data_IF_348222781867
#
_entry.id   IF_348222781867
#
_cell.length_a   1.000
_cell.length_b   1.000
_cell.length_c   1.000
_cell.angle_alpha   90.00
_cell.angle_beta   90.00
_cell.angle_gamma   90.00
#
_symmetry.space_group_name_H-M   'P 1'
#
loop_
_entity.id
_entity.type
_entity.pdbx_description
1 polymer ?
#
# COMPACT_ATOMS: atom_id res chain seq x y z
N UNK A 1 2.09 -27.69 -73.79
CA UNK A 1 3.48 -28.16 -73.60
C UNK A 1 4.39 -26.28 -73.85
N UNK A 2 5.05 -25.76 -72.74
CA UNK A 2 6.36 -25.14 -72.97
C UNK A 2 6.57 -25.01 -71.38
N UNK A 3 8.04 -24.87 -71.54
CA UNK A 3 8.76 -25.60 -70.23
C UNK A 3 9.66 -24.33 -69.88
N UNK A 4 10.09 -24.14 -68.94
CA UNK A 4 11.55 -23.66 -67.85
C UNK A 4 11.08 -22.10 -68.29
N UNK A 5 11.54 -20.94 -67.29
CA UNK A 5 12.79 -21.46 -66.42
C UNK A 5 12.63 -20.83 -65.21
N UNK A 6 13.21 -21.69 -64.04
CA UNK A 6 13.89 -20.72 -62.79
C UNK A 6 14.69 -19.70 -62.55
N UNK A 7 14.31 -18.34 -61.83
CA UNK A 7 15.04 -17.41 -61.65
C UNK A 7 14.84 -17.50 -60.11
N UNK A 8 16.36 -18.05 -59.69
CA UNK A 8 16.29 -17.93 -57.95
C UNK A 8 16.91 -16.62 -57.68
N UNK A 9 16.43 -15.60 -56.98
CA UNK A 9 16.47 -14.37 -56.40
C UNK A 9 17.05 -14.38 -55.04
N UNK A 10 18.44 -14.62 -54.96
CA UNK A 10 19.26 -14.27 -53.47
C UNK A 10 19.25 -13.27 -52.87
N UNK A 11 18.07 -12.22 -52.34
CA UNK A 11 17.96 -11.12 -51.36
C UNK A 11 18.64 -11.24 -49.85
N UNK A 12 20.13 -11.04 -50.25
CA UNK A 12 20.54 -10.69 -48.63
C UNK A 12 20.07 -9.38 -47.95
N UNK A 13 19.08 -9.55 -46.70
CA UNK A 13 19.00 -8.77 -46.10
C UNK A 13 20.14 -8.43 -45.19
N UNK A 14 20.72 -7.03 -45.57
CA UNK A 14 21.47 -6.48 -44.43
C UNK A 14 20.59 -6.12 -43.24
N UNK A 15 20.55 -6.59 -42.03
CA UNK A 15 19.68 -5.64 -41.15
C UNK A 15 20.36 -4.55 -40.54
N UNK A 16 19.87 -3.51 -40.21
CA UNK A 16 20.78 -1.98 -40.16
C UNK A 16 19.93 -2.35 -38.70
N UNK A 17 21.15 -2.17 -37.73
CA UNK A 17 20.60 -1.65 -36.12
C UNK A 17 20.48 -0.48 -36.51
N UNK A 18 19.99 0.68 -36.50
CA UNK A 18 19.97 1.58 -35.68
C UNK A 18 19.80 1.63 -34.09
N UNK A 19 20.67 2.01 -33.47
CA UNK A 19 20.62 2.56 -32.31
C UNK A 19 20.17 3.43 -31.86
N UNK A 20 18.56 3.30 -31.30
CA UNK A 20 18.17 4.44 -30.96
C UNK A 20 18.75 5.00 -29.43
N UNK A 21 19.43 6.08 -29.88
CA UNK A 21 20.03 6.92 -28.06
C UNK A 21 18.76 7.27 -27.47
N UNK A 22 18.17 6.94 -26.48
CA UNK A 22 17.21 7.28 -25.83
C UNK A 22 17.94 9.04 -25.49
N UNK A 23 17.48 9.99 -25.21
CA UNK A 23 17.92 11.10 -25.06
C UNK A 23 16.77 11.13 -23.73
N UNK A 24 17.47 10.87 -22.37
CA UNK A 24 16.71 11.24 -21.40
C UNK A 24 16.36 13.13 -21.21
N UNK A 25 15.12 12.80 -21.78
CA UNK A 25 14.61 14.58 -21.54
C UNK A 25 14.90 14.86 -20.10
N UNK A 26 15.26 16.45 -19.59
CA UNK A 26 15.18 16.66 -18.18
C UNK A 26 13.44 16.85 -18.30
N UNK A 27 12.75 15.98 -17.05
CA UNK A 27 11.75 16.28 -16.43
C UNK A 27 11.36 18.06 -16.44
N UNK A 28 10.22 18.46 -16.91
CA UNK A 28 10.44 19.91 -16.93
C UNK A 28 9.06 19.88 -15.47
N UNK A 29 8.84 19.17 -15.09
CA UNK A 29 8.00 18.94 -13.40
C UNK A 29 8.75 17.97 -12.68
N UNK A 30 10.10 18.14 -12.21
CA UNK A 30 10.78 17.31 -11.17
C UNK A 30 9.31 16.38 -10.44
N UNK A 31 8.38 16.31 -9.94
CA UNK A 31 6.73 15.61 -9.71
C UNK A 31 6.12 14.83 -10.46
N UNK A 32 6.77 14.93 -11.90
CA UNK A 32 6.14 13.86 -12.86
C UNK A 32 6.21 12.37 -12.25
N UNK A 33 5.37 11.56 -12.41
CA UNK A 33 5.46 9.90 -12.46
C UNK A 33 6.21 9.63 -13.58
N UNK A 34 7.53 9.25 -13.25
CA UNK A 34 8.12 8.41 -14.43
C UNK A 34 7.22 7.46 -15.14
N UNK A 35 7.62 7.47 -16.61
CA UNK A 35 7.64 6.20 -17.65
C UNK A 35 7.89 5.14 -16.83
N UNK A 36 7.36 3.98 -16.68
CA UNK A 36 7.07 2.90 -16.16
C UNK A 36 8.23 2.24 -16.53
N UNK A 37 9.48 2.33 -17.84
CA UNK A 37 10.48 1.68 -18.32
C UNK A 37 11.49 2.25 -17.38
N UNK A 38 11.28 3.64 -16.96
CA UNK A 38 12.61 4.69 -16.36
C UNK A 38 12.31 4.33 -14.45
N UNK A 39 11.55 3.34 -14.42
CA UNK A 39 11.29 3.02 -12.98
C UNK A 39 12.48 1.95 -12.73
N UNK A 40 13.44 2.31 -11.80
CA UNK A 40 14.29 1.31 -11.20
C UNK A 40 14.01 1.12 -9.93
N UNK A 41 14.68 -0.02 -9.50
CA UNK A 41 14.82 -0.05 -8.25
C UNK A 41 16.33 0.84 -7.57
N UNK A 42 16.16 1.57 -6.47
CA UNK A 42 16.93 2.38 -5.86
C UNK A 42 17.34 4.00 -6.56
N UNK A 43 15.84 4.25 -7.55
CA UNK A 43 15.99 5.83 -7.91
C UNK A 43 16.17 6.27 -6.65
N UNK A 44 16.21 7.66 -6.71
CA UNK A 44 16.22 9.01 -5.71
C UNK A 44 15.04 9.25 -5.34
N UNK A 45 14.61 9.06 -3.80
CA UNK A 45 13.73 9.17 -3.41
C UNK A 45 13.28 11.10 -3.70
N UNK A 46 12.19 11.21 -4.11
CA UNK A 46 11.96 12.99 -4.10
C UNK A 46 11.59 13.26 -2.58
N UNK A 47 12.59 14.57 -1.97
CA UNK A 47 11.76 14.88 -0.85
C UNK A 47 10.18 15.02 -0.93
N UNK A 48 9.62 14.69 0.56
CA UNK A 48 8.67 15.37 1.29
C UNK A 48 8.13 16.34 1.03
N UNK A 49 6.62 16.60 0.99
CA UNK A 49 6.05 17.82 0.37
C UNK A 49 5.08 18.49 1.91
N UNK A 50 5.28 19.32 2.19
CA UNK A 50 4.27 19.60 3.14
C UNK A 50 2.54 19.59 3.08
N UNK A 51 2.13 19.45 3.77
CA UNK A 51 0.42 19.82 3.96
C UNK A 51 0.17 21.32 3.42
N UNK A 52 -0.79 21.38 2.19
CA UNK A 52 -1.46 22.71 1.88
C UNK A 52 -2.17 23.29 2.74
N UNK A 53 -2.62 22.73 3.87
CA UNK A 53 -2.99 23.91 5.13
C UNK A 53 -2.60 22.79 6.58
N UNK A 54 -3.07 23.49 7.25
CA UNK A 54 -3.55 23.08 8.51
C UNK A 54 -4.51 22.11 9.19
N UNK A 55 -4.58 21.18 9.14
CA UNK A 55 -6.03 20.58 9.76
C UNK A 55 -5.99 21.54 11.37
N UNK A 56 -7.23 22.21 11.44
CA UNK A 56 -8.09 22.65 12.51
C UNK A 56 -9.06 21.99 13.40
N UNK A 57 -8.84 21.47 14.62
CA UNK A 57 -10.24 20.62 15.01
C UNK A 57 -10.97 21.70 16.05
N UNK A 58 -12.33 20.78 15.77
CA UNK A 58 -13.78 21.22 15.60
C UNK A 58 -14.18 21.26 13.95
N UNK A 59 -13.44 21.79 12.74
CA UNK A 59 -13.94 21.38 11.39
C UNK A 59 -15.11 20.46 10.87
N UNK A 60 -15.93 20.57 10.55
CA UNK A 60 -16.97 19.94 10.05
C UNK A 60 -16.42 19.13 9.43
N UNK A 61 -16.92 17.49 9.00
CA UNK A 61 -16.37 16.61 7.88
C UNK A 61 -17.16 16.73 6.75
N UNK A 62 -16.52 15.91 6.10
CA UNK A 62 -17.02 16.36 4.33
C UNK A 62 -17.87 15.07 4.57
N UNK A 63 -17.85 13.87 4.80
CA UNK A 63 -18.69 12.91 5.19
C UNK A 63 -20.01 13.41 6.08
N UNK A 64 -21.07 13.07 5.87
CA UNK A 64 -22.33 13.69 6.41
C UNK A 64 -22.42 12.49 7.67
N UNK A 65 -22.98 13.22 8.78
CA UNK A 65 -23.08 12.37 9.98
C UNK A 65 -21.44 11.52 10.76
N UNK A 66 -20.41 12.25 9.81
CA UNK A 66 -19.41 11.75 10.78
C UNK A 66 -19.02 13.30 11.86
N UNK A 67 -18.33 12.73 12.82
CA UNK A 67 -17.75 13.43 13.46
C UNK A 67 -17.05 14.75 13.28
N UNK A 68 -17.15 15.83 13.87
CA UNK A 68 -16.13 16.33 13.99
C UNK A 68 -14.72 16.26 14.31
N UNK A 69 -13.73 16.97 13.70
CA UNK A 69 -12.25 16.69 13.71
C UNK A 69 -11.87 16.56 15.42
N UNK A 70 -11.65 15.78 15.91
CA UNK A 70 -10.86 15.89 17.10
C UNK A 70 -9.90 17.04 17.28
N UNK A 71 -9.54 17.49 18.43
CA UNK A 71 -8.19 17.91 19.21
C UNK A 71 -7.10 16.52 18.98
N UNK A 72 -5.88 16.90 18.88
CA UNK A 72 -4.89 15.72 18.77
C UNK A 72 -4.63 15.46 20.12
N UNK A 73 -4.67 14.32 20.60
CA UNK A 73 -4.36 14.26 21.84
C UNK A 73 -3.07 14.27 22.51
N UNK A 74 -2.80 14.59 23.62
CA UNK A 74 -1.18 14.22 23.58
C UNK A 74 -0.26 12.59 23.82
N UNK A 75 -0.03 12.70 22.56
CA UNK A 75 0.55 11.89 22.07
C UNK A 75 1.72 11.05 22.69
N UNK A 76 2.27 11.96 23.85
CA UNK A 76 3.62 11.22 24.78
C UNK A 76 3.06 10.24 25.50
N UNK A 77 1.64 9.80 25.47
CA UNK A 77 0.88 8.73 26.42
C UNK A 77 1.21 7.49 25.63
N UNK A 78 1.44 7.33 24.08
CA UNK A 78 0.91 6.27 23.02
C UNK A 78 2.78 5.86 22.91
N UNK A 79 2.88 4.62 22.75
CA UNK A 79 4.16 4.02 22.48
C UNK A 79 4.81 4.35 21.44
N UNK A 80 6.25 5.06 21.34
CA UNK A 80 6.99 4.89 20.24
C UNK A 80 6.76 4.08 18.76
N UNK A 81 6.97 4.39 17.29
CA UNK A 81 6.98 3.35 16.51
C UNK A 81 8.36 2.40 16.75
N UNK A 82 8.16 1.15 16.16
CA UNK A 82 9.92 0.70 15.68
C UNK A 82 10.25 -0.13 16.98
N UNK A 83 9.16 -0.32 17.51
CA UNK A 83 9.36 -0.93 19.33
C UNK A 83 8.39 -2.52 19.41
N UNK A 84 8.31 -3.42 19.69
CA UNK A 84 7.92 -4.70 20.22
C UNK A 84 7.48 -4.12 21.43
N UNK A 85 5.86 -3.75 21.37
CA UNK A 85 5.24 -3.13 22.46
C UNK A 85 4.96 -4.16 23.31
N UNK A 86 5.44 -3.95 25.09
CA UNK A 86 4.85 -5.06 25.92
C UNK A 86 3.57 -5.64 25.66
N UNK A 87 3.29 -6.48 26.23
CA UNK A 87 1.62 -7.19 25.93
C UNK A 87 1.16 -7.18 27.25
N UNK A 88 1.62 -7.00 28.00
CA UNK A 88 1.19 -7.49 29.99
C UNK A 88 1.31 -6.51 30.55
N UNK A 89 0.67 -5.26 29.77
CA UNK A 89 0.46 -3.82 30.60
C UNK A 89 -1.17 -3.98 31.35
N UNK A 90 -1.84 -2.97 31.90
CA UNK A 90 -3.02 -3.32 32.48
C UNK A 90 -3.92 -3.33 31.27
N UNK A 91 -4.11 -2.36 30.08
CA UNK A 91 -4.99 -2.04 29.29
C UNK A 91 -5.01 -2.92 28.46
N UNK A 92 -3.62 -3.78 27.73
CA UNK A 92 -3.76 -5.51 27.27
C UNK A 92 -4.08 -6.05 27.89
N UNK A 93 -4.31 -6.12 29.24
CA UNK A 93 -4.72 -7.49 29.89
C UNK A 93 -6.18 -7.00 30.15
N UNK A 94 -6.44 -5.85 30.04
CA UNK A 94 -7.66 -5.73 30.40
C UNK A 94 -8.70 -5.87 28.56
N UNK A 95 -8.21 -5.41 27.49
CA UNK A 95 -8.49 -5.78 26.24
C UNK A 95 -8.92 -7.03 25.91
N UNK A 96 -7.16 -7.97 26.34
CA UNK A 96 -7.32 -9.27 26.11
C UNK A 96 -8.70 -10.25 27.11
N UNK A 97 -9.11 -9.89 28.40
CA UNK A 97 -10.24 -10.20 28.61
C UNK A 97 -11.63 -9.88 28.21
N UNK A 98 -11.81 -8.59 27.39
CA UNK A 98 -12.80 -8.31 26.82
C UNK A 98 -12.89 -9.00 25.50
N UNK A 99 -11.77 -9.43 24.79
CA UNK A 99 -11.88 -10.30 23.73
C UNK A 99 -12.41 -11.73 23.59
N UNK A 100 -12.20 -12.55 25.23
CA UNK A 100 -11.91 -13.29 25.58
C UNK A 100 -13.58 -13.47 26.25
N UNK A 101 -14.42 -12.20 26.85
CA UNK A 101 -15.35 -12.73 26.73
C UNK A 101 -16.41 -12.37 25.53
N UNK A 102 -16.03 -11.91 24.72
CA UNK A 102 -17.21 -11.16 23.35
C UNK A 102 -17.01 -12.78 22.84
N UNK A 103 -16.10 -13.85 23.36
CA UNK A 103 -16.39 -15.38 22.69
C UNK A 103 -15.38 -15.73 21.46
N UNK A 104 -14.80 -14.33 21.32
CA UNK A 104 -13.83 -14.75 19.97
C UNK A 104 -12.57 -15.41 20.39
N UNK A 105 -12.19 -16.19 19.50
CA UNK A 105 -11.01 -17.10 19.88
C UNK A 105 -9.55 -16.23 19.34
N UNK A 106 -8.79 -15.90 20.02
CA UNK A 106 -7.29 -15.51 19.00
C UNK A 106 -6.31 -16.74 19.36
N UNK A 107 -6.27 -16.71 17.73
CA UNK A 107 -5.73 -17.60 17.25
C UNK A 107 -4.15 -17.81 18.28
N UNK A 108 -3.45 -18.82 18.72
CA UNK A 108 -2.36 -18.79 19.32
C UNK A 108 -1.23 -19.28 17.92
N UNK A 109 -0.71 -18.72 17.27
CA UNK A 109 -0.18 -18.90 15.71
C UNK A 109 1.32 -17.84 16.47
N UNK A 110 2.62 -18.97 15.71
CA UNK A 110 3.85 -18.19 16.09
C UNK A 110 3.62 -17.27 14.96
N UNK A 111 5.18 -16.05 15.33
CA UNK A 111 5.06 -15.24 13.99
C UNK A 111 6.02 -15.90 12.91
N UNK A 112 5.67 -15.04 11.82
CA UNK A 112 6.08 -15.37 10.52
C UNK A 112 7.71 -15.17 10.83
N UNK A 113 8.35 -16.08 9.86
CA UNK A 113 10.17 -15.88 9.59
C UNK A 113 9.58 -14.47 8.61
N UNK A 114 10.30 -13.38 8.64
CA UNK A 114 10.46 -12.52 7.67
C UNK A 114 11.34 -12.65 6.67
N UNK A 115 11.15 -12.29 5.65
CA UNK A 115 11.86 -12.63 4.14
C UNK A 115 13.50 -11.58 4.80
N UNK A 116 13.89 -12.32 4.76
CA UNK A 116 15.67 -11.30 4.98
C UNK A 116 15.79 -10.29 3.91
N UNK A 117 16.29 -9.32 4.21
CA UNK A 117 16.79 -7.99 2.71
C UNK A 117 17.02 -8.52 1.70
N UNK A 118 18.17 -9.94 1.77
CA UNK A 118 18.92 -10.29 0.96
C UNK A 118 18.73 -11.35 0.59
N UNK A 119 17.86 -12.02 0.21
CA UNK A 119 16.81 -13.34 0.23
C UNK A 119 17.12 -13.22 -1.55
N UNK A 120 17.43 -14.23 -2.09
CA UNK A 120 17.45 -14.74 -3.34
C UNK A 120 16.79 -15.93 -3.59
N UNK A 121 15.67 -15.92 -4.03
CA UNK A 121 14.55 -17.23 -4.83
C UNK A 121 14.32 -18.27 -3.04
N UNK A 122 14.01 -17.26 -2.36
CA UNK A 122 13.31 -17.52 -1.60
C UNK A 122 11.67 -16.53 -1.33
N UNK A 123 10.96 -17.18 -1.08
CA UNK A 123 9.73 -16.19 -0.76
C UNK A 123 9.10 -16.36 0.56
N UNK A 124 8.08 -15.51 1.00
CA UNK A 124 7.30 -15.35 2.50
C UNK A 124 6.83 -17.02 2.56
N UNK A 125 6.07 -17.20 1.66
CA UNK A 125 5.56 -18.47 1.74
C UNK A 125 6.47 -19.60 2.17
N UNK A 126 7.59 -20.32 0.99
CA UNK A 126 8.50 -20.80 1.18
C UNK A 126 9.38 -21.14 2.88
N UNK A 127 9.35 -19.71 3.31
CA UNK A 127 10.08 -19.65 4.76
C UNK A 127 8.78 -20.22 5.66
N UNK A 128 7.56 -20.06 5.63
CA UNK A 128 6.29 -20.05 6.58
C UNK A 128 5.84 -21.55 6.20
N UNK A 129 5.98 -22.93 5.55
CA UNK A 129 5.42 -23.92 5.06
C UNK A 129 4.69 -24.67 6.51
N UNK A 130 4.31 -24.40 7.31
CA UNK A 130 3.29 -24.67 8.24
C UNK A 130 2.07 -23.68 8.26
N UNK A 131 2.60 -22.45 8.18
CA UNK A 131 1.20 -21.19 8.29
C UNK A 131 0.96 -21.20 6.97
N UNK A 132 1.71 -21.26 5.84
CA UNK A 132 1.29 -21.33 4.49
C UNK A 132 0.18 -22.74 4.22
N UNK A 133 0.63 -23.64 4.31
CA UNK A 133 -0.54 -25.12 4.64
C UNK A 133 -1.84 -25.13 5.39
N UNK A 134 -1.54 -24.32 6.15
CA UNK A 134 -2.63 -23.75 7.14
C UNK A 134 -3.40 -22.30 6.50
N UNK A 135 -3.09 -22.07 5.59
CA UNK A 135 -3.35 -20.59 4.94
C UNK A 135 -4.76 -20.53 3.99
N UNK A 136 -5.14 -21.93 4.02
CA UNK A 136 -6.58 -22.07 3.18
C UNK A 136 -7.50 -21.98 3.84
N UNK A 137 -8.72 -21.95 3.25
CA UNK A 137 -10.30 -21.39 4.30
C UNK A 137 -10.92 -21.95 5.29
N UNK A 138 -10.02 -23.48 5.31
CA UNK A 138 -10.39 -24.16 6.73
C UNK A 138 -9.18 -23.52 7.87
N UNK A 139 -8.38 -22.88 7.71
CA UNK A 139 -7.61 -22.36 8.66
C UNK A 139 -7.24 -20.86 9.11
N UNK A 140 -6.30 -20.60 8.95
CA UNK A 140 -5.90 -19.03 9.21
C UNK A 140 -6.24 -18.00 8.27
N UNK A 141 -6.83 -18.42 6.69
CA UNK A 141 -6.93 -17.74 5.72
C UNK A 141 -5.87 -16.61 5.32
N UNK A 142 -4.81 -17.42 4.58
CA UNK A 142 -3.62 -16.03 4.17
C UNK A 142 -3.75 -16.01 2.85
N UNK A 143 -3.94 -15.16 2.18
CA UNK A 143 -3.86 -14.31 1.28
C UNK A 143 -2.54 -14.27 0.35
N UNK A 144 -1.76 -13.99 1.06
CA UNK A 144 -0.72 -13.80 0.14
C UNK A 144 -0.02 -15.33 -0.33
N UNK A 145 -0.10 -16.23 0.67
CA UNK A 145 0.39 -17.49 -0.13
C UNK A 145 -0.57 -18.71 -1.03
N UNK A 146 -1.66 -18.39 -0.55
CA UNK A 146 -3.27 -19.54 -0.92
C UNK A 146 -3.79 -18.53 -1.42
N UNK A 147 -4.33 -17.06 -1.50
CA UNK A 147 -5.27 -16.63 -2.29
C UNK A 147 -6.73 -16.59 -1.23
N UNK A 148 -6.01 -17.23 -0.07
CA UNK A 148 -7.11 -16.86 0.91
C UNK A 148 -8.34 -16.32 0.90
N UNK A 149 -9.60 -16.13 0.68
CA UNK A 149 -10.96 -15.13 1.19
C UNK A 149 -11.77 -15.37 1.66
N UNK A 150 -12.49 -15.00 2.77
CA UNK A 150 -13.57 -15.15 3.41
C UNK A 150 -15.13 -14.40 2.82
N UNK A 151 -16.21 -14.78 3.43
CA UNK A 151 -17.61 -14.21 2.92
C UNK A 151 -18.08 -12.38 3.04
N UNK A 152 -17.37 -12.62 4.60
CA UNK A 152 -16.69 -11.13 4.80
C UNK A 152 -15.57 -10.14 4.31
N UNK A 153 -14.69 -10.56 3.71
CA UNK A 153 -13.85 -10.14 2.86
C UNK A 153 -14.77 -9.24 1.79
N UNK A 154 -14.06 -7.92 1.84
CA UNK A 154 -14.17 -6.80 0.27
C UNK A 154 -13.25 -7.19 -0.22
N UNK A 155 -13.19 -7.96 -1.48
CA UNK A 155 -12.30 -8.40 -2.55
C UNK A 155 -12.43 -8.04 -3.84
N UNK A 156 -13.66 -7.60 -3.84
CA UNK A 156 -14.16 -6.70 -5.32
C UNK A 156 -14.78 -5.90 -5.13
N UNK A 157 -14.66 -4.80 -6.17
CA UNK A 157 -15.52 -3.48 -6.10
C UNK A 157 -17.13 -3.75 -6.39
N UNK A 158 -18.49 -3.58 -6.01
CA UNK A 158 -19.96 -3.91 -6.62
C UNK A 158 -19.93 -3.45 -7.61
N UNK A 159 -19.66 -2.23 -7.91
CA UNK A 159 -20.12 -1.68 -9.27
C UNK A 159 -19.06 -2.23 -10.48
N UNK A 160 -19.64 -2.21 -11.42
CA UNK A 160 -18.70 -2.37 -12.95
C UNK A 160 -17.71 -1.01 -13.04
N UNK A 161 -16.39 -1.57 -13.76
CA UNK A 161 -15.58 -0.36 -13.86
C UNK A 161 -15.25 0.60 -12.85
N UNK A 162 -15.58 0.25 -11.21
CA UNK A 162 -14.99 1.04 -10.39
C UNK A 162 -13.71 0.12 -9.97
N UNK A 163 -12.75 1.21 -9.14
CA UNK A 163 -11.74 0.99 -8.65
C UNK A 163 -11.64 1.03 -7.19
N UNK A 164 -11.19 0.43 -6.30
CA UNK A 164 -11.32 0.95 -4.72
C UNK A 164 -9.46 0.70 -4.84
N UNK A 165 -9.10 2.62 -4.47
CA UNK A 165 -7.83 2.21 -4.41
C UNK A 165 -7.30 2.58 -2.95
N UNK A 166 -6.54 2.05 -1.92
CA UNK A 166 -6.01 1.69 -1.27
C UNK A 166 -4.46 1.85 -1.10
N UNK A 167 -4.22 2.57 0.19
CA UNK A 167 -2.80 2.86 0.31
C UNK A 167 -2.66 2.05 2.00
N UNK A 168 -1.84 1.18 2.03
CA UNK A 168 -1.18 0.72 3.25
C UNK A 168 0.02 1.65 3.89
N UNK A 169 0.18 1.49 5.28
CA UNK A 169 1.24 1.45 5.83
C UNK A 169 1.94 2.94 6.61
N UNK A 170 0.46 3.84 5.85
CA UNK A 170 1.16 5.26 6.82
C UNK A 170 0.23 5.94 7.61
N UNK A 171 0.19 6.88 8.01
CA UNK A 171 0.62 8.16 7.25
C UNK A 171 2.13 8.28 7.15
N UNK A 172 2.79 9.09 6.84
CA UNK A 172 4.00 9.03 6.08
C UNK A 172 4.02 10.44 5.82
N UNK A 173 5.84 11.22 5.61
CA UNK A 173 6.03 12.86 5.23
C UNK A 173 5.73 12.61 3.36
N UNK A 174 5.63 11.45 2.65
CA UNK A 174 4.92 11.24 1.07
C UNK A 174 3.62 11.26 1.39
N UNK A 175 2.98 10.84 2.15
CA UNK A 175 1.22 11.08 1.81
C UNK A 175 0.66 12.36 1.71
N UNK A 176 1.34 13.78 1.90
CA UNK A 176 0.38 15.15 1.50
C UNK A 176 0.71 14.48 -0.18
N UNK A 177 1.69 14.24 -0.64
CA UNK A 177 1.89 14.39 -2.27
C UNK A 177 0.85 13.47 -2.76
N UNK A 178 0.73 12.78 -2.03
CA UNK A 178 -0.67 11.22 -2.26
C UNK A 178 -2.13 12.76 -2.46
N UNK A 179 -2.30 12.92 -1.26
CA UNK A 179 -3.54 13.57 -1.07
C UNK A 179 -3.62 14.82 -2.11
N UNK A 180 -2.90 15.41 -2.37
CA UNK A 180 -2.91 16.42 -3.11
C UNK A 180 -2.72 15.95 -4.97
N UNK A 181 -2.37 15.01 -5.16
CA UNK A 181 -2.74 14.22 -6.52
C UNK A 181 -4.21 13.84 -6.75
N UNK A 182 -4.79 13.20 -5.29
CA UNK A 182 -5.77 12.73 -5.51
C UNK A 182 -6.78 13.55 -5.59
N UNK A 183 -6.89 15.09 -4.91
CA UNK A 183 -7.29 16.18 -4.53
C UNK A 183 -7.56 16.73 -6.40
N UNK A 184 -6.51 16.60 -6.57
CA UNK A 184 -5.93 17.22 -8.13
C UNK A 184 -6.73 16.43 -9.52
N UNK A 185 -6.66 15.06 -9.21
CA UNK A 185 -8.06 13.98 -9.72
C UNK A 185 -9.62 13.78 -9.59
N UNK A 186 -9.79 14.65 -7.98
CA UNK A 186 -10.92 14.25 -7.64
C UNK A 186 -11.29 13.00 -7.66
N UNK A 187 -10.22 12.24 -6.94
CA UNK A 187 -10.47 10.50 -6.82
C UNK A 187 -10.53 10.76 -4.91
N UNK A 188 -11.11 9.83 -4.86
CA UNK A 188 -11.49 9.43 -3.26
C UNK A 188 -10.59 8.00 -2.96
N UNK A 189 -10.35 7.42 -1.82
CA UNK A 189 -9.10 6.38 -1.20
C UNK A 189 -9.08 6.01 -0.01
N UNK A 190 -9.18 4.81 -0.12
CA UNK A 190 -8.87 4.68 1.64
C UNK A 190 -7.11 4.16 1.83
N UNK A 191 -7.12 4.72 3.53
CA UNK A 191 -5.87 4.59 3.62
C UNK A 191 -5.97 3.86 5.02
N UNK A 192 -5.23 2.94 5.24
CA UNK A 192 -4.96 1.35 6.30
C UNK A 192 -3.57 2.44 6.83
N UNK A 193 -4.18 2.59 8.00
CA UNK A 193 -2.96 3.59 8.50
C UNK A 193 -1.87 2.65 10.17
N UNK A 194 -1.02 2.76 9.98
CA UNK A 194 -0.24 2.12 11.17
C UNK A 194 -0.21 3.30 12.44
N UNK A 195 -0.55 2.40 13.48
CA UNK A 195 -1.41 3.64 14.98
C UNK A 195 0.17 4.14 14.92
N UNK A 196 1.48 3.53 15.05
CA UNK A 196 2.79 4.29 15.28
C UNK A 196 3.52 5.18 13.93
N UNK A 197 2.38 5.73 13.47
CA UNK A 197 2.45 6.54 12.03
C UNK A 197 1.38 7.52 12.59
N UNK A 198 0.84 7.36 12.57
CA UNK A 198 -0.80 8.11 13.56
C UNK A 198 0.14 9.11 14.42
N UNK A 199 0.82 8.16 15.43
CA UNK A 199 1.25 9.03 16.15
C UNK A 199 2.83 10.08 16.06
N UNK A 200 3.27 10.06 14.89
CA UNK A 200 3.93 10.50 14.53
C UNK A 200 3.57 11.61 13.62
N UNK A 201 2.61 11.15 13.14
CA UNK A 201 2.17 12.30 12.25
C UNK A 201 0.62 12.41 11.65
N UNK A 202 -0.03 13.18 13.44
CA UNK A 202 -1.43 13.19 13.07
C UNK A 202 -2.27 14.40 12.47
N UNK A 203 -1.50 14.82 12.31
CA UNK A 203 -2.10 16.30 10.77
C UNK A 203 -2.38 15.51 9.69
N UNK A 204 -1.31 14.84 9.19
CA UNK A 204 -1.22 14.08 8.08
C UNK A 204 -2.67 13.47 8.52
N UNK A 205 -2.80 12.25 8.99
CA UNK A 205 -3.86 12.12 9.35
C UNK A 205 -5.52 12.51 9.61
N UNK A 206 -5.25 13.84 9.70
CA UNK A 206 -6.64 14.52 9.96
C UNK A 206 -6.79 15.32 8.77
N UNK A 207 -5.34 15.30 7.89
CA UNK A 207 -5.90 16.18 6.36
C UNK A 207 -6.19 15.31 5.57
N UNK A 208 -6.08 13.84 5.37
CA UNK A 208 -7.01 12.70 5.08
C UNK A 208 -8.04 12.38 5.22
N UNK A 209 -8.43 12.65 6.47
CA UNK A 209 -9.71 12.60 7.10
C UNK A 209 -10.59 13.87 6.11
N UNK A 210 -10.25 15.09 6.74
CA UNK A 210 -10.85 16.10 6.11
C UNK A 210 -10.97 16.22 4.41
N UNK A 211 -9.80 15.48 4.05
CA UNK A 211 -9.66 15.47 2.48
C UNK A 211 -10.83 14.49 1.85
N UNK A 212 -11.86 14.07 2.68
CA UNK A 212 -12.64 13.21 2.54
C UNK A 212 -12.20 11.51 2.06
N UNK A 213 -11.27 11.41 2.67
CA UNK A 213 -10.96 9.92 2.13
C UNK A 213 -10.85 8.76 3.65
N UNK A 214 -11.63 7.58 3.02
CA UNK A 214 -11.44 6.84 4.06
C UNK A 214 -10.67 6.15 5.54
N UNK A 215 -10.53 6.30 5.95
CA UNK A 215 -8.90 5.47 6.82
C UNK A 215 -9.75 4.92 7.98
N UNK A 216 -8.70 3.66 8.02
CA UNK A 216 -8.83 2.32 8.68
C UNK A 216 -7.76 1.96 9.43
#
# INVERSE_FOLDING_TARGET
MFAHTAVTLLISLTAARTAQAHSHAIRQDPHAVPPLAEITQGMPVEPAVPLSATPTAGSPPVISGAPNLPQIPDMSSYPPGGQMIPTDSPEVKEWLAEVAASGVTIPNTSPYKPLPDDAVGETLCSLNPEASSAGGADGNCWWSCSSCTRDTDVVTCPDKLAWGLTFDDGPSPYTPKVLNYLAEKNLKASFYVIGANVVNHPEILQATYLAGHEVS
#
